data_IF_014870696418
#
_entry.id   IF_014870696418
#
_cell.length_a   1.000
_cell.length_b   1.000
_cell.length_c   1.000
_cell.angle_alpha   90.00
_cell.angle_beta   90.00
_cell.angle_gamma   90.00
#
_symmetry.space_group_name_H-M   'P 1'
#
loop_
_entity.id
_entity.type
_entity.pdbx_description
1 polymer ?
#
# COMPACT_ATOMS: atom_id res chain seq x y z
N UNK A 1 16.04 15.20 -1.09
CA UNK A 1 15.31 13.73 -1.31
C UNK A 1 14.76 13.35 0.34
N UNK A 2 13.30 13.12 -0.01
CA UNK A 2 13.01 12.86 1.70
C UNK A 2 13.86 11.65 2.37
N UNK A 3 13.73 11.65 3.33
CA UNK A 3 14.66 10.05 3.77
C UNK A 3 13.78 8.91 4.05
N UNK A 4 13.83 8.23 3.60
CA UNK A 4 13.26 6.94 3.98
C UNK A 4 13.15 6.10 4.96
N UNK A 5 12.07 7.21 5.68
CA UNK A 5 10.84 6.20 6.81
C UNK A 5 10.19 5.29 6.57
N UNK A 6 10.71 3.88 6.75
CA UNK A 6 9.99 2.80 6.65
C UNK A 6 8.84 2.80 7.63
N UNK A 7 7.91 3.00 6.36
CA UNK A 7 6.33 3.25 6.99
C UNK A 7 5.74 1.66 7.66
N UNK A 8 5.09 2.18 8.76
CA UNK A 8 4.63 1.06 9.42
C UNK A 8 3.41 0.52 8.68
N UNK A 9 3.04 -0.45 9.11
CA UNK A 9 1.93 -1.31 8.57
C UNK A 9 0.44 -0.34 9.18
N UNK A 10 0.84 0.25 10.65
CA UNK A 10 -0.35 1.20 10.88
C UNK A 10 -0.43 2.38 10.58
N UNK A 11 0.66 3.03 9.70
CA UNK A 11 0.40 4.19 9.28
C UNK A 11 0.33 3.99 7.52
N UNK A 12 0.48 3.27 7.17
CA UNK A 12 0.40 2.64 5.58
C UNK A 12 -1.44 2.91 5.54
N UNK A 13 -1.94 1.53 6.89
CA UNK A 13 -3.48 1.75 7.00
C UNK A 13 -4.16 3.15 6.86
N UNK A 14 -3.37 4.07 8.02
CA UNK A 14 -4.17 5.61 8.44
C UNK A 14 -4.29 5.99 7.35
N UNK A 15 -2.93 6.23 6.25
CA UNK A 15 -3.09 7.02 5.25
C UNK A 15 -4.02 6.80 3.80
N UNK A 16 -4.74 5.08 4.09
CA UNK A 16 -5.73 4.78 3.19
C UNK A 16 -6.78 4.70 3.37
N UNK A 17 -7.43 4.70 5.20
CA UNK A 17 -8.42 4.93 5.94
C UNK A 17 -8.66 2.94 5.77
N UNK A 18 -7.41 2.10 5.99
CA UNK A 18 -8.04 0.72 6.54
C UNK A 18 -7.04 0.04 7.71
N UNK A 19 -7.58 -0.89 8.14
CA UNK A 19 -7.21 -1.43 9.40
C UNK A 19 -5.70 -2.01 9.05
N UNK A 20 -4.92 -2.03 10.02
CA UNK A 20 -4.09 -2.63 10.28
C UNK A 20 -3.69 -4.18 9.81
N UNK A 21 -5.04 -4.80 10.44
CA UNK A 21 -4.59 -6.18 10.29
C UNK A 21 -5.07 -6.59 8.35
N UNK A 22 -5.74 -5.38 7.95
CA UNK A 22 -5.81 -5.70 6.17
C UNK A 22 -4.26 -5.36 5.78
N UNK A 23 -4.12 -4.58 6.07
CA UNK A 23 -2.22 -4.76 5.42
C UNK A 23 -1.60 -5.90 5.78
N UNK A 24 -1.63 -6.32 6.79
CA UNK A 24 -1.32 -7.53 7.17
C UNK A 24 -1.46 -8.57 6.49
N UNK A 25 -2.59 -8.71 6.43
CA UNK A 25 -3.26 -9.66 5.49
C UNK A 25 -2.41 -9.64 3.79
N UNK A 26 -2.31 -8.57 3.38
CA UNK A 26 -1.97 -8.20 2.08
C UNK A 26 -0.47 -8.81 1.77
N UNK A 27 0.13 -8.44 2.71
CA UNK A 27 1.67 -8.37 2.49
C UNK A 27 2.03 -10.07 2.95
N UNK A 28 1.01 -10.93 3.54
CA UNK A 28 1.09 -11.97 3.93
C UNK A 28 0.33 -13.17 2.87
N UNK A 29 -0.16 -12.12 1.51
CA UNK A 29 -0.76 -12.92 0.42
C UNK A 29 -1.70 -13.60 0.86
N UNK A 30 -2.41 -13.43 2.23
CA UNK A 30 -3.82 -13.40 2.92
C UNK A 30 -5.50 -13.20 2.29
N UNK A 31 -5.00 -12.08 1.50
CA UNK A 31 -6.06 -11.43 1.01
C UNK A 31 -5.33 -10.28 -0.62
N UNK A 32 -6.47 -10.16 -1.75
CA UNK A 32 -5.87 -9.80 -2.72
C UNK A 32 -6.77 -8.70 -2.71
N UNK A 33 -5.89 -7.27 -2.67
CA UNK A 33 -6.25 -5.92 -2.63
C UNK A 33 -7.20 -5.39 -4.09
N UNK A 34 -8.26 -4.83 -4.24
CA UNK A 34 -8.41 -4.46 -5.63
C UNK A 34 -7.59 -3.80 -6.30
N UNK A 35 -7.71 -3.33 -7.69
CA UNK A 35 -7.22 -2.36 -8.71
C UNK A 35 -7.09 -0.91 -7.87
N UNK A 36 -8.02 -0.66 -7.65
CA UNK A 36 -8.65 0.75 -6.10
C UNK A 36 -7.71 1.19 -5.14
N UNK A 37 -7.60 -0.71 -4.42
CA UNK A 37 -6.80 -0.16 -3.25
C UNK A 37 -5.08 -0.34 -3.08
N UNK A 38 -4.84 -1.00 -4.74
CA UNK A 38 -3.24 -1.27 -4.88
C UNK A 38 -3.02 0.39 -5.21
N UNK A 39 -3.64 1.37 -6.24
CA UNK A 39 -3.08 2.65 -6.26
C UNK A 39 -3.45 3.69 -5.17
N UNK A 40 -3.98 2.88 -4.25
CA UNK A 40 -4.00 4.14 -2.50
C UNK A 40 -3.08 3.61 -1.73
N UNK A 41 -2.86 2.22 -2.22
CA UNK A 41 -1.45 1.72 -1.13
C UNK A 41 0.37 2.26 -1.77
N UNK A 42 0.57 2.40 -3.05
CA UNK A 42 1.05 3.11 -3.97
C UNK A 42 0.83 4.48 -3.88
N UNK A 43 0.22 5.03 -3.48
CA UNK A 43 -0.17 6.48 -3.83
C UNK A 43 0.68 6.70 -2.22
N UNK A 44 -0.01 6.42 -1.02
CA UNK A 44 0.43 6.37 0.34
C UNK A 44 2.08 6.36 0.60
N UNK A 45 2.60 5.55 -0.38
CA UNK A 45 4.25 5.36 -0.11
C UNK A 45 4.79 6.30 -1.13
N UNK A 46 4.10 7.31 -1.53
CA UNK A 46 4.73 8.42 -2.70
C UNK A 46 5.36 7.64 -3.68
N UNK A 47 4.58 6.20 -4.50
CA UNK A 47 5.03 5.33 -5.55
C UNK A 47 3.74 5.76 -6.67
N UNK A 48 4.07 5.53 -7.68
CA UNK A 48 3.44 5.61 -9.06
C UNK A 48 3.71 4.38 -9.61
N UNK A 49 2.23 3.82 -10.21
CA UNK A 49 1.95 2.50 -11.03
C UNK A 49 1.74 2.72 -12.52
N UNK A 50 2.98 2.18 -13.16
CA UNK A 50 3.02 1.58 -14.40
C UNK A 50 2.32 0.37 -14.97
N UNK A 51 1.43 0.50 -16.19
CA UNK A 51 1.31 -0.88 -16.56
C UNK A 51 1.79 -0.79 -18.17
N UNK A 52 2.31 -1.76 -18.13
CA UNK A 52 3.40 -1.73 -19.16
C UNK A 52 2.42 -3.13 -20.11
N UNK A 53 2.90 -2.96 -21.62
CA UNK A 53 2.22 -4.19 -22.19
C UNK A 53 3.30 -5.23 -22.18
N UNK A 54 2.97 -6.82 -22.30
CA UNK A 54 4.20 -7.71 -22.48
C UNK A 54 4.41 -7.46 -24.25
#
# INVERSE_FOLDING_TARGET
MPTLRSLTQAELARRIGADKSYISRIERGLTVPTVATLYKIAAAMGMTVELRPI
#
